data_IF_375785605444
#
_entry.id   IF_375785605444
#
_cell.length_a   1.000
_cell.length_b   1.000
_cell.length_c   1.000
_cell.angle_alpha   90.00
_cell.angle_beta   90.00
_cell.angle_gamma   90.00
#
_symmetry.space_group_name_H-M   'P 1'
#
loop_
_entity.id
_entity.type
_entity.pdbx_description
1 polymer ?
#
# COMPACT_ATOMS: atom_id res chain seq x y z
N UNK A 1 0.54 -27.95 2.70
CA UNK A 1 0.68 -26.54 3.81
C UNK A 1 1.80 -26.45 1.97
N UNK A 2 2.00 -25.09 1.14
CA UNK A 2 3.00 -25.24 0.39
C UNK A 2 4.31 -24.40 1.11
N UNK A 3 5.56 -24.96 1.43
CA UNK A 3 6.61 -24.17 1.66
C UNK A 3 6.46 -22.96 0.65
N UNK A 4 6.66 -21.63 1.64
CA UNK A 4 6.92 -20.75 1.03
C UNK A 4 8.69 -21.07 0.48
N UNK A 5 9.55 -20.71 -0.21
CA UNK A 5 10.58 -21.03 -0.52
C UNK A 5 11.25 -19.66 -0.92
N UNK A 6 11.09 -18.58 -1.26
CA UNK A 6 10.95 -17.57 -1.31
C UNK A 6 10.44 -16.07 -0.79
N UNK A 7 11.35 -15.43 -0.37
CA UNK A 7 10.91 -14.41 -0.04
C UNK A 7 10.72 -13.27 -0.80
N UNK A 8 9.70 -12.09 -1.01
CA UNK A 8 9.72 -10.92 -1.98
C UNK A 8 10.98 -10.17 -1.68
N UNK A 9 11.60 -9.92 -2.48
CA UNK A 9 13.06 -9.29 -2.58
C UNK A 9 12.72 -7.77 -3.13
N UNK A 10 13.44 -6.92 -2.36
CA UNK A 10 13.27 -5.37 -3.51
C UNK A 10 14.56 -5.07 -3.74
N UNK A 11 14.64 -4.35 -5.44
CA UNK A 11 15.91 -3.81 -5.73
C UNK A 11 15.14 -2.32 -6.32
N UNK A 12 16.05 -1.79 -6.14
CA UNK A 12 16.25 0.23 -6.36
C UNK A 12 15.78 1.21 -5.53
N UNK A 13 15.71 1.96 -6.13
CA UNK A 13 15.16 3.06 -5.38
C UNK A 13 14.02 2.79 -4.99
N UNK A 14 13.46 3.87 -3.47
CA UNK A 14 12.53 4.17 -3.31
C UNK A 14 11.80 5.33 -2.93
N UNK A 15 10.76 6.29 -2.08
CA UNK A 15 10.59 7.15 -1.77
C UNK A 15 11.44 7.04 -0.13
N UNK A 16 10.84 5.92 0.28
CA UNK A 16 11.58 5.57 1.20
C UNK A 16 13.09 6.23 1.58
N UNK A 17 13.98 5.72 0.68
CA UNK A 17 15.19 6.02 0.83
C UNK A 17 16.11 7.70 0.67
N UNK A 18 14.61 8.54 0.23
CA UNK A 18 14.55 10.06 0.33
C UNK A 18 14.32 10.44 1.22
N UNK A 19 13.86 9.33 2.48
CA UNK A 19 12.54 10.06 3.08
C UNK A 19 13.59 10.38 4.69
N UNK A 20 13.51 11.15 5.90
CA UNK A 20 14.07 10.89 6.90
C UNK A 20 13.92 9.69 7.84
N UNK A 21 13.01 8.98 7.25
CA UNK A 21 12.49 7.95 7.60
C UNK A 21 13.38 6.45 7.74
N UNK A 22 14.07 6.83 6.47
CA UNK A 22 14.74 5.54 5.76
C UNK A 22 15.70 5.18 6.67
N UNK A 23 15.98 5.16 7.90
CA UNK A 23 16.81 4.49 8.45
C UNK A 23 16.09 3.81 10.17
N UNK A 24 14.76 4.27 9.98
CA UNK A 24 13.90 3.76 11.14
C UNK A 24 13.62 2.40 11.18
N UNK A 25 13.64 1.81 12.12
CA UNK A 25 13.67 0.43 12.51
C UNK A 25 12.22 0.30 13.35
N UNK A 26 11.36 -0.28 12.42
CA UNK A 26 10.00 -0.87 12.88
C UNK A 26 10.36 -2.01 14.23
N UNK A 27 10.51 -1.43 15.15
CA UNK A 27 10.54 -2.72 16.49
C UNK A 27 9.02 -3.09 16.43
N UNK A 28 8.46 -4.20 15.10
CA UNK A 28 7.12 -4.25 15.59
C UNK A 28 7.08 -6.29 15.85
N UNK A 29 8.66 -6.41 15.35
CA UNK A 29 8.11 -8.21 15.87
C UNK A 29 8.53 -8.73 17.08
N UNK A 30 9.31 -7.97 18.39
CA UNK A 30 9.89 -8.29 19.49
C UNK A 30 8.58 -8.06 20.31
N UNK A 31 7.12 -7.47 19.77
CA UNK A 31 6.17 -7.40 20.55
C UNK A 31 5.30 -8.07 20.39
N UNK A 32 4.86 -8.67 19.07
CA UNK A 32 4.03 -9.67 18.70
C UNK A 32 2.88 -10.00 19.69
N UNK A 33 1.94 -9.85 19.77
CA UNK A 33 0.53 -9.75 20.84
C UNK A 33 0.15 -11.42 20.13
N UNK A 34 -0.60 -12.04 21.20
CA UNK A 34 -1.13 -13.33 20.59
C UNK A 34 -2.21 -13.26 20.31
N UNK A 35 -2.73 -11.52 20.46
CA UNK A 35 -4.37 -11.44 20.24
C UNK A 35 -4.38 -10.11 19.30
N UNK A 36 -5.38 -9.67 18.06
CA UNK A 36 -5.64 -8.14 18.04
C UNK A 36 -6.84 -8.28 17.37
N UNK A 37 -7.53 -7.21 17.76
CA UNK A 37 -8.85 -6.39 16.53
C UNK A 37 -8.85 -6.70 15.81
N UNK A 38 -7.56 -5.93 15.26
CA UNK A 38 -7.85 -5.97 13.66
C UNK A 38 -5.97 -6.53 12.91
N UNK A 39 -6.23 -7.54 11.74
CA UNK A 39 -4.66 -7.91 11.10
C UNK A 39 -4.70 -7.68 9.70
N UNK A 40 -3.41 -6.83 9.52
CA UNK A 40 -3.97 -5.97 8.11
C UNK A 40 -2.52 -6.81 7.85
N UNK A 41 -2.66 -7.28 6.28
CA UNK A 41 -0.95 -7.88 5.61
C UNK A 41 -0.99 -6.88 4.16
N UNK A 42 0.09 -6.44 4.66
CA UNK A 42 0.73 -5.04 3.57
C UNK A 42 0.58 -3.41 4.16
N UNK A 43 1.95 -3.39 3.98
CA UNK A 43 2.37 -2.04 4.41
C UNK A 43 2.53 -0.53 3.29
N UNK A 44 1.91 -1.20 2.37
CA UNK A 44 1.46 -0.40 1.26
C UNK A 44 0.16 0.74 1.77
N UNK A 45 -0.18 1.61 0.53
CA UNK A 45 -1.26 2.78 0.40
C UNK A 45 -2.61 2.18 1.42
N UNK A 46 -2.67 0.89 0.37
CA UNK A 46 -4.18 0.12 1.19
C UNK A 46 -4.15 -0.49 2.61
N UNK A 47 -2.92 -0.83 2.98
CA UNK A 47 -2.92 -1.21 4.36
C UNK A 47 -2.73 0.08 5.20
N UNK A 48 -1.95 0.89 5.04
CA UNK A 48 -1.88 2.50 5.89
C UNK A 48 -3.33 2.70 5.84
N UNK A 49 -3.90 3.13 4.78
CA UNK A 49 -4.76 3.92 4.71
C UNK A 49 -5.92 3.07 5.69
N UNK A 50 -6.18 1.81 5.57
CA UNK A 50 -6.84 0.88 6.08
C UNK A 50 -6.71 0.79 7.80
N UNK A 51 -5.03 1.17 8.26
CA UNK A 51 -5.26 0.72 9.83
C UNK A 51 -5.36 2.23 10.35
N UNK A 52 -5.17 3.30 9.09
CA UNK A 52 -5.36 4.74 10.03
C UNK A 52 -6.75 4.75 10.28
N UNK A 53 -7.55 4.38 9.18
CA UNK A 53 -8.72 4.94 9.42
C UNK A 53 -9.86 4.07 10.64
N UNK A 54 -8.96 2.26 10.86
CA UNK A 54 -9.68 1.79 11.88
C UNK A 54 -9.04 2.57 13.19
N UNK A 55 -7.85 3.30 13.25
CA UNK A 55 -7.78 3.60 14.15
C UNK A 55 -8.25 5.06 14.70
N UNK A 56 -8.34 5.88 13.94
CA UNK A 56 -9.39 6.80 13.82
C UNK A 56 -10.77 6.34 14.78
N UNK A 57 -11.68 5.15 13.65
CA UNK A 57 -12.65 5.35 14.27
C UNK A 57 -13.23 3.88 15.44
N UNK A 58 -11.60 3.27 16.13
CA UNK A 58 -11.47 2.48 17.17
C UNK A 58 -10.43 2.61 17.91
N UNK A 59 -10.60 3.98 18.49
CA UNK A 59 -9.03 4.44 18.83
C UNK A 59 -8.52 3.16 19.79
N UNK A 60 -9.15 2.48 20.43
CA UNK A 60 -9.27 1.02 22.15
C UNK A 60 -8.30 0.12 21.07
N UNK A 61 -9.10 -0.07 19.77
CA UNK A 61 -8.72 -1.31 19.09
C UNK A 61 -7.08 -1.40 19.09
N UNK A 62 -6.97 -3.18 19.19
CA UNK A 62 -5.34 -2.87 19.03
C UNK A 62 -5.01 -4.05 17.91
N UNK A 63 -4.82 -2.91 16.58
CA UNK A 63 -4.11 -2.96 15.23
C UNK A 63 -2.90 -3.25 14.58
N UNK A 64 -2.61 -4.59 14.31
CA UNK A 64 -1.33 -5.18 13.77
C UNK A 64 -0.98 -4.84 12.08
N UNK A 65 -0.28 -4.20 11.67
CA UNK A 65 0.56 -4.34 10.09
C UNK A 65 1.47 -5.41 10.20
N UNK A 66 1.33 -6.15 9.27
CA UNK A 66 2.49 -7.45 9.00
C UNK A 66 3.03 -6.98 7.53
N UNK A 67 4.26 -6.13 7.26
CA UNK A 67 4.50 -6.18 6.23
C UNK A 67 5.94 -7.35 5.80
N UNK A 68 6.25 -8.03 4.50
CA UNK A 68 7.01 -9.33 4.50
C UNK A 68 8.37 -8.26 4.25
N UNK A 69 8.71 -6.90 4.15
CA UNK A 69 9.94 -6.63 3.69
C UNK A 69 10.13 -5.14 4.62
N UNK A 70 9.54 -4.29 4.57
CA UNK A 70 9.79 -2.95 5.16
C UNK A 70 8.31 -1.79 4.64
N UNK A 71 7.90 -1.32 5.41
CA UNK A 71 6.46 -0.35 5.33
C UNK A 71 7.20 0.20 4.07
N UNK A 72 6.02 0.91 3.29
CA UNK A 72 6.36 1.76 1.84
C UNK A 72 7.47 1.20 1.05
N UNK A 73 8.10 0.07 1.41
CA UNK A 73 9.27 -0.40 0.20
C UNK A 73 8.77 -1.33 -0.40
N UNK A 74 7.33 -1.32 -1.02
CA UNK A 74 6.82 -1.82 -1.93
C UNK A 74 6.09 -1.48 -3.28
N UNK A 75 5.51 -1.57 -3.94
CA UNK A 75 4.99 -0.81 -5.08
C UNK A 75 4.50 0.33 -4.82
N UNK A 76 4.03 0.71 -3.71
CA UNK A 76 3.19 2.05 -3.20
C UNK A 76 4.51 2.95 -2.62
N UNK A 77 5.74 2.22 -2.25
CA UNK A 77 6.84 3.79 -2.42
C UNK A 77 7.98 3.84 -3.68
N UNK A 78 7.54 2.99 -4.71
CA UNK A 78 8.42 2.94 -6.01
C UNK A 78 7.82 3.95 -7.45
N UNK A 79 6.91 4.15 -6.89
CA UNK A 79 5.48 4.68 -7.95
C UNK A 79 6.49 6.01 -8.67
N UNK A 80 6.27 6.42 -9.64
CA UNK A 80 6.38 7.65 -10.23
C UNK A 80 6.18 9.41 -9.49
N UNK A 81 5.27 8.89 -8.47
CA UNK A 81 4.37 9.94 -8.08
C UNK A 81 3.36 10.74 -9.09
N UNK A 82 2.88 10.43 -9.83
CA UNK A 82 1.81 10.86 -10.89
C UNK A 82 0.83 10.19 -10.56
N UNK A 83 0.27 11.72 -10.32
CA UNK A 83 -2.07 11.35 -10.14
C UNK A 83 -2.35 11.04 -11.41
N UNK A 84 -2.93 10.43 -11.91
CA UNK A 84 -3.60 10.01 -13.06
C UNK A 84 -4.60 9.88 -12.94
N UNK A 85 -5.48 10.74 -13.37
CA UNK A 85 -6.94 10.62 -13.99
C UNK A 85 -7.75 10.05 -14.94
N UNK A 86 -7.06 9.32 -15.96
CA UNK A 86 -7.48 8.42 -16.71
C UNK A 86 -6.97 7.02 -16.50
N UNK A 87 -7.43 6.30 -17.19
CA UNK A 87 -6.70 4.61 -17.08
C UNK A 87 -6.23 4.23 -18.40
N UNK A 88 -4.48 4.03 -17.80
CA UNK A 88 -3.67 3.46 -18.69
C UNK A 88 -3.79 2.35 -18.77
N UNK A 89 -4.54 1.97 -20.42
CA UNK A 89 -4.79 0.71 -20.94
C UNK A 89 -3.29 0.32 -22.07
N UNK A 90 -2.57 -0.51 -20.44
CA UNK A 90 -1.72 -0.79 -21.14
C UNK A 90 -1.93 -2.43 -22.08
N UNK A 91 -1.70 -2.45 -23.15
CA UNK A 91 -2.17 -3.75 -23.76
C UNK A 91 -2.80 -3.47 -25.40
N UNK A 92 -3.96 -3.01 -25.05
CA UNK A 92 -4.89 -2.20 -25.87
C UNK A 92 -4.27 -0.99 -27.05
N UNK A 93 -3.64 -1.19 -28.04
CA UNK A 93 -3.47 0.16 -28.78
C UNK A 93 -4.16 1.75 -29.00
N UNK A 94 -4.29 1.87 -27.68
CA UNK A 94 -5.05 3.60 -27.66
C UNK A 94 -6.68 3.47 -27.96
N UNK A 95 -7.13 2.47 -27.49
CA UNK A 95 -8.62 2.15 -28.15
C UNK A 95 -9.20 2.21 -26.75
N UNK A 96 -8.56 3.18 -25.33
CA UNK A 96 -10.29 3.55 -24.39
C UNK A 96 -11.46 4.03 -24.54
N UNK A 97 -12.57 3.62 -24.56
CA UNK A 97 -13.38 4.53 -25.80
C UNK A 97 -13.67 5.40 -24.47
N UNK A 98 -14.62 6.38 -25.12
CA UNK A 98 -14.93 8.15 -24.51
C UNK A 98 -15.65 7.72 -22.90
N UNK A 99 -16.70 6.49 -23.08
CA UNK A 99 -17.30 5.93 -22.33
C UNK A 99 -16.21 5.71 -20.96
N UNK A 100 -15.32 4.79 -21.40
CA UNK A 100 -14.47 4.22 -20.29
C UNK A 100 -13.70 5.50 -19.16
N UNK A 101 -13.44 6.69 -20.08
CA UNK A 101 -12.42 7.87 -19.83
C UNK A 101 -13.52 8.26 -18.67
N UNK A 102 -15.08 8.59 -18.98
CA UNK A 102 -15.77 9.31 -17.99
C UNK A 102 -16.34 8.64 -16.96
N UNK A 103 -16.54 7.05 -17.06
CA UNK A 103 -16.48 6.08 -15.84
C UNK A 103 -15.45 6.88 -14.84
N UNK A 104 -14.24 6.81 -15.46
CA UNK A 104 -13.02 6.95 -14.65
C UNK A 104 -12.72 7.80 -14.36
N UNK A 105 -13.20 9.16 -14.34
CA UNK A 105 -13.11 10.56 -14.58
C UNK A 105 -14.04 10.80 -13.18
N UNK A 106 -15.16 9.84 -13.89
CA UNK A 106 -16.83 10.33 -12.52
C UNK A 106 -16.05 9.46 -11.23
N UNK A 107 -15.50 8.47 -11.18
CA UNK A 107 -15.03 7.55 -9.93
C UNK A 107 -13.91 8.51 -9.63
N UNK A 108 -12.57 8.89 -10.24
CA UNK A 108 -11.94 10.02 -9.32
C UNK A 108 -12.38 11.03 -8.85
N UNK A 109 -13.53 12.04 -9.20
CA UNK A 109 -14.27 13.24 -8.44
C UNK A 109 -14.86 12.29 -7.38
N UNK A 110 -15.09 11.12 -7.00
CA UNK A 110 -15.97 11.00 -5.65
C UNK A 110 -14.83 10.39 -4.69
N UNK A 111 -13.48 10.53 -4.67
CA UNK A 111 -12.74 9.74 -3.81
C UNK A 111 -11.91 11.28 -3.36
N UNK A 112 -12.18 12.76 -4.05
CA UNK A 112 -11.55 14.26 -3.51
C UNK A 112 -12.92 14.28 -2.57
#
# INVERSE_FOLDING_TARGET
MRDVKRFPTTTGLSWLEMSSFKDHLFKGHEKIGKEYDYVIVGGGYGGYGCASRLAELQPEARIAVFEAIKIGNGDSGKNAGFIIDVPHNFGDQGNSTFEDNEMYYKLNTFII
#
